data_IF_819453081363
#
_entry.id   IF_819453081363
#
_cell.length_a   1.000
_cell.length_b   1.000
_cell.length_c   1.000
_cell.angle_alpha   90.00
_cell.angle_beta   90.00
_cell.angle_gamma   90.00
#
_symmetry.space_group_name_H-M   'P 1'
#
loop_
_entity.id
_entity.type
_entity.pdbx_description
1 polymer ?
#
# COMPACT_ATOMS: atom_id res chain seq x y z
N UNK A 1 -29.15 -22.04 33.79
CA UNK A 1 -30.49 -22.68 32.54
C UNK A 1 -29.81 -22.77 31.34
N UNK A 2 -29.90 -23.97 30.28
CA UNK A 2 -29.65 -24.56 29.32
C UNK A 2 -30.72 -23.74 28.51
N UNK A 3 -29.82 -23.67 27.46
CA UNK A 3 -30.34 -23.78 25.99
C UNK A 3 -28.71 -23.59 24.79
N UNK A 4 -28.38 -24.63 24.25
CA UNK A 4 -28.86 -25.70 23.50
C UNK A 4 -29.49 -25.04 21.89
N UNK A 5 -29.24 -25.42 21.14
CA UNK A 5 -29.06 -25.65 19.60
C UNK A 5 -29.25 -24.33 18.50
N UNK A 6 -28.41 -24.52 17.15
CA UNK A 6 -28.50 -25.32 16.39
C UNK A 6 -27.58 -25.42 15.68
N UNK A 7 -27.10 -26.43 15.26
CA UNK A 7 -25.81 -26.32 13.49
C UNK A 7 -26.96 -26.36 12.20
N UNK A 8 -26.57 -25.68 11.59
CA UNK A 8 -26.71 -25.78 10.44
C UNK A 8 -25.46 -25.33 9.24
N UNK A 9 -25.45 -26.69 8.67
CA UNK A 9 -24.14 -27.11 7.66
C UNK A 9 -25.21 -26.36 6.24
N UNK A 10 -24.69 -25.37 5.52
CA UNK A 10 -25.10 -25.81 4.32
C UNK A 10 -24.34 -25.90 3.09
N UNK A 11 -24.16 -27.17 2.37
CA UNK A 11 -23.21 -27.67 1.32
C UNK A 11 -23.35 -27.26 0.07
N UNK A 12 -22.51 -27.09 -0.64
CA UNK A 12 -21.95 -27.34 -2.33
C UNK A 12 -23.10 -26.63 -3.67
N UNK A 13 -22.45 -25.96 -3.97
CA UNK A 13 -23.01 -26.49 -5.87
C UNK A 13 -21.78 -25.27 -6.38
N UNK A 14 -20.31 -26.63 -6.75
CA UNK A 14 -20.09 -26.50 -7.85
C UNK A 14 -20.40 -25.90 -9.19
N UNK A 15 -20.03 -25.01 -10.18
CA UNK A 15 -20.26 -24.59 -11.50
C UNK A 15 -18.79 -25.32 -12.50
N UNK A 16 -18.50 -26.47 -12.85
CA UNK A 16 -17.43 -26.59 -13.84
C UNK A 16 -17.84 -25.86 -15.37
N UNK A 17 -16.83 -25.38 -16.19
CA UNK A 17 -17.04 -24.96 -17.24
C UNK A 17 -15.69 -25.06 -17.80
N UNK A 18 -16.28 -26.74 -19.06
CA UNK A 18 -14.97 -26.86 -19.43
C UNK A 18 -15.14 -26.37 -21.08
N UNK A 19 -14.71 -25.87 -21.78
CA UNK A 19 -14.29 -25.45 -22.92
C UNK A 19 -12.94 -25.18 -24.01
N UNK A 20 -12.35 -26.65 -24.25
CA UNK A 20 -11.38 -26.51 -24.88
C UNK A 20 -11.56 -26.13 -26.46
N UNK A 21 -10.30 -24.88 -27.11
CA UNK A 21 -10.31 -25.22 -28.49
C UNK A 21 -8.88 -24.37 -28.54
N UNK A 22 -8.13 -25.25 -29.26
CA UNK A 22 -6.61 -25.17 -29.55
C UNK A 22 -6.62 -23.62 -31.07
N UNK A 23 -5.95 -23.14 -30.33
CA UNK A 23 -5.36 -22.27 -31.47
C UNK A 23 -4.07 -21.27 -31.56
N UNK A 24 -3.05 -21.75 -31.09
CA UNK A 24 -1.46 -21.49 -31.93
C UNK A 24 -1.63 -19.79 -32.40
N UNK A 25 -1.43 -18.55 -31.71
CA UNK A 25 -0.52 -17.74 -32.29
C UNK A 25 0.25 -17.00 -31.66
N UNK A 26 1.62 -16.99 -31.84
CA UNK A 26 2.70 -15.95 -31.38
C UNK A 26 2.26 -14.73 -31.70
N UNK A 27 2.08 -14.07 -30.65
CA UNK A 27 2.74 -12.54 -31.32
C UNK A 27 2.53 -12.03 -29.77
N UNK A 28 3.82 -11.65 -29.60
CA UNK A 28 4.79 -10.41 -28.56
C UNK A 28 3.82 -10.21 -27.50
N UNK A 29 5.15 -10.38 -26.53
CA UNK A 29 4.77 -9.43 -25.31
C UNK A 29 3.95 -8.03 -25.56
N UNK A 30 2.65 -7.88 -24.95
CA UNK A 30 2.15 -6.53 -24.48
C UNK A 30 2.45 -6.33 -23.10
N UNK A 31 3.60 -5.99 -23.37
CA UNK A 31 3.48 -4.62 -21.70
C UNK A 31 2.30 -4.33 -21.28
N UNK A 32 1.53 -4.69 -20.51
CA UNK A 32 0.49 -4.27 -20.23
C UNK A 32 0.95 -2.96 -19.60
N UNK A 33 -0.03 -1.91 -20.18
CA UNK A 33 0.07 -0.15 -20.22
C UNK A 33 -0.11 -0.33 -18.65
N UNK A 34 0.81 0.44 -18.01
CA UNK A 34 0.80 0.55 -16.12
C UNK A 34 -0.59 1.66 -16.46
N UNK A 35 -1.68 1.20 -15.71
CA UNK A 35 -3.15 1.86 -15.86
C UNK A 35 -3.23 3.13 -16.01
N UNK A 36 -3.33 3.96 -16.91
CA UNK A 36 -3.53 5.39 -16.97
C UNK A 36 -3.56 5.89 -15.48
N UNK A 37 -3.50 6.91 -15.07
CA UNK A 37 -3.67 7.73 -13.65
C UNK A 37 -4.93 8.57 -13.32
N UNK A 38 -5.44 7.39 -13.19
CA UNK A 38 -7.11 7.46 -12.95
C UNK A 38 -7.48 6.18 -11.71
N UNK A 39 -7.33 6.75 -10.36
CA UNK A 39 -7.72 5.89 -9.31
C UNK A 39 -6.45 4.50 -8.95
N UNK A 40 -5.77 5.29 -8.63
CA UNK A 40 -4.93 4.49 -7.98
C UNK A 40 -5.35 3.69 -6.65
N UNK A 41 -6.15 2.50 -6.55
CA UNK A 41 -6.26 2.14 -5.43
C UNK A 41 -6.05 2.73 -3.96
N UNK A 42 -6.19 3.24 -2.75
CA UNK A 42 -6.27 4.01 -1.51
C UNK A 42 -4.84 3.48 -1.35
N UNK A 43 -3.58 4.41 -1.06
CA UNK A 43 -2.49 3.59 -1.03
C UNK A 43 -2.16 2.56 0.41
N UNK A 44 -2.50 1.62 -0.10
CA UNK A 44 -2.33 0.88 1.17
C UNK A 44 -0.85 0.75 2.24
N UNK A 45 -0.70 0.62 3.21
CA UNK A 45 0.80 0.53 3.65
C UNK A 45 1.45 -0.50 2.91
N UNK A 46 0.51 -1.58 3.12
CA UNK A 46 1.04 -2.81 2.38
C UNK A 46 1.72 -3.16 0.99
N UNK A 47 0.84 -2.36 0.13
CA UNK A 47 1.42 -1.72 -1.21
C UNK A 47 2.84 -1.27 -1.24
N UNK A 48 2.82 -0.09 -0.49
CA UNK A 48 3.79 0.79 -0.59
C UNK A 48 4.95 -0.03 0.15
N UNK A 49 4.89 -0.78 1.17
CA UNK A 49 6.02 -1.42 1.24
C UNK A 49 6.86 -2.52 0.45
N UNK A 50 5.37 -3.12 0.03
CA UNK A 50 5.88 -4.03 -1.21
C UNK A 50 6.75 -3.64 -2.37
N UNK A 51 6.60 -2.71 -2.90
CA UNK A 51 7.17 -1.68 -4.10
C UNK A 51 8.76 -1.99 -3.63
N UNK A 52 9.34 -1.49 -2.54
CA UNK A 52 10.19 -0.96 -1.63
C UNK A 52 10.65 -2.58 -0.90
N UNK A 53 9.85 -3.57 -1.09
CA UNK A 53 10.82 -4.86 -0.83
C UNK A 53 10.50 -4.85 0.81
N UNK A 54 10.06 -4.39 1.51
CA UNK A 54 9.48 -4.31 3.32
C UNK A 54 8.42 -5.23 3.65
N UNK A 55 8.51 -6.35 4.12
CA UNK A 55 7.35 -6.63 5.23
C UNK A 55 6.92 -5.72 5.66
N UNK A 56 6.26 -5.13 5.83
CA UNK A 56 5.59 -4.18 7.19
C UNK A 56 4.61 -4.48 8.16
N UNK A 57 5.50 -3.78 9.12
CA UNK A 57 4.32 -3.75 10.85
C UNK A 57 3.57 -2.95 11.06
N UNK A 58 2.51 -2.84 10.60
CA UNK A 58 1.66 -1.90 11.08
C UNK A 58 1.60 -1.77 12.69
N UNK A 59 1.28 -0.48 12.71
CA UNK A 59 2.04 0.62 14.68
C UNK A 59 0.43 1.33 14.66
N UNK A 60 -0.26 1.90 13.61
CA UNK A 60 -1.47 3.00 14.10
C UNK A 60 -2.36 2.17 12.99
N UNK A 61 -3.63 1.93 13.36
CA UNK A 61 -4.61 1.90 12.15
C UNK A 61 -5.88 2.68 12.93
N UNK A 62 -6.21 3.93 12.32
CA UNK A 62 -6.66 5.28 12.64
C UNK A 62 -7.55 5.19 11.44
N UNK A 63 -9.00 5.96 12.05
CA UNK A 63 -9.67 6.69 11.15
C UNK A 63 -9.16 7.89 10.10
N UNK A 64 -8.21 8.35 10.44
CA UNK A 64 -7.45 9.59 9.65
C UNK A 64 -6.13 8.89 9.54
N UNK A 65 -5.67 7.87 9.87
CA UNK A 65 -4.23 7.22 8.51
C UNK A 65 -4.15 6.07 9.17
N UNK A 66 -3.26 5.25 8.72
CA UNK A 66 -2.36 3.72 8.78
C UNK A 66 -1.24 3.75 8.30
N UNK A 67 -0.21 3.58 9.80
CA UNK A 67 0.84 3.64 9.88
C UNK A 67 1.72 2.22 9.75
N UNK A 68 2.75 1.95 9.38
CA UNK A 68 3.74 0.71 9.21
C UNK A 68 4.84 1.56 8.97
N UNK A 69 5.60 0.36 10.40
CA UNK A 69 7.24 0.12 10.07
C UNK A 69 7.93 -0.77 9.80
N UNK A 70 8.83 -0.24 8.90
CA UNK A 70 9.58 -1.44 8.32
C UNK A 70 10.46 -1.09 8.97
N UNK A 71 11.68 -2.75 9.45
CA UNK A 71 12.76 -2.43 9.69
C UNK A 71 14.32 -3.10 8.74
N UNK A 72 15.16 -2.14 8.57
CA UNK A 72 16.01 -2.45 7.32
C UNK A 72 17.21 -2.41 8.18
N UNK A 73 18.73 -2.50 7.07
CA UNK A 73 19.49 -2.64 7.61
C UNK A 73 20.50 -1.55 7.53
N UNK A 74 19.82 -0.61 6.21
CA UNK A 74 20.27 1.10 6.20
C UNK A 74 19.26 1.89 7.21
N UNK A 75 18.19 1.09 8.16
CA UNK A 75 17.48 2.33 8.99
C UNK A 75 16.25 1.75 8.96
N UNK A 76 15.22 2.18 10.00
CA UNK A 76 14.42 1.87 9.95
C UNK A 76 13.55 3.04 9.43
N UNK A 77 12.01 2.66 8.77
CA UNK A 77 11.15 3.78 8.23
C UNK A 77 9.77 3.63 8.22
N UNK A 78 9.06 4.61 8.46
CA UNK A 78 7.91 4.92 8.16
C UNK A 78 7.04 5.24 7.15
N UNK A 79 5.58 4.38 6.85
CA UNK A 79 4.86 4.21 5.77
C UNK A 79 3.76 4.86 6.33
N UNK A 80 3.17 5.89 6.27
CA UNK A 80 1.89 6.63 6.95
C UNK A 80 0.97 6.40 5.27
N UNK A 81 -0.39 6.37 5.67
CA UNK A 81 -1.35 6.63 4.33
C UNK A 81 -2.02 6.82 5.17
N UNK A 82 -3.30 7.50 4.44
CA UNK A 82 -4.22 8.40 4.42
C UNK A 82 -5.43 8.23 3.80
N UNK A 83 -6.65 8.42 4.56
CA UNK A 83 -7.86 8.39 3.76
C UNK A 83 -8.36 9.35 3.04
N UNK A 84 -8.05 10.28 2.97
CA UNK A 84 -8.35 11.65 2.05
C UNK A 84 -7.07 12.75 2.85
N UNK A 85 -6.68 13.69 1.22
CA UNK A 85 -5.59 14.49 1.33
C UNK A 85 -5.20 15.54 2.29
N UNK A 86 -6.59 15.73 3.16
CA UNK A 86 -6.72 16.82 4.05
C UNK A 86 -6.05 16.35 5.69
N UNK A 87 -5.74 15.06 5.80
CA UNK A 87 -5.43 14.55 6.92
C UNK A 87 -3.91 14.31 6.62
N UNK A 88 -3.63 13.94 5.34
CA UNK A 88 -1.84 13.96 4.92
C UNK A 88 -1.16 15.37 5.10
N UNK A 89 -2.28 16.35 4.90
CA UNK A 89 -1.66 17.76 5.12
C UNK A 89 -1.64 18.27 6.51
N UNK A 90 -2.37 17.60 7.25
CA UNK A 90 -2.58 18.28 8.64
C UNK A 90 -1.64 17.90 9.68
N UNK A 91 -0.98 16.13 9.02
CA UNK A 91 -0.01 15.13 9.66
C UNK A 91 1.23 16.12 9.38
N UNK A 92 1.55 16.43 8.00
CA UNK A 92 2.98 17.22 7.75
C UNK A 92 2.79 18.42 8.63
N UNK A 93 1.94 19.35 8.57
CA UNK A 93 1.70 20.39 10.11
C UNK A 93 2.12 20.21 10.83
N UNK A 94 1.87 19.16 11.34
CA UNK A 94 2.01 18.53 12.71
C UNK A 94 3.35 17.64 12.84
N UNK A 95 3.88 17.08 11.79
CA UNK A 95 5.40 16.90 11.79
C UNK A 95 6.31 17.73 11.80
N UNK A 96 5.91 19.17 11.12
CA UNK A 96 6.81 20.25 10.84
C UNK A 96 7.85 20.33 11.98
N UNK A 97 7.44 20.36 13.27
CA UNK A 97 7.55 21.02 14.15
C UNK A 97 8.81 19.80 14.92
N UNK A 98 9.06 19.05 14.49
CA UNK A 98 10.01 17.53 14.58
C UNK A 98 10.85 18.05 13.30
N UNK A 99 10.38 18.26 12.09
CA UNK A 99 10.91 18.32 10.96
C UNK A 99 11.97 17.28 10.46
N UNK A 100 13.02 17.17 9.45
CA UNK A 100 13.33 16.34 8.82
C UNK A 100 13.03 15.87 7.54
N UNK A 101 13.48 14.84 6.48
CA UNK A 101 12.92 14.62 5.07
C UNK A 101 12.01 13.31 5.10
N UNK A 102 10.72 13.29 3.86
CA UNK A 102 10.07 13.04 3.74
C UNK A 102 9.75 12.78 2.24
N UNK A 103 9.37 11.56 1.77
CA UNK A 103 8.79 11.25 0.54
C UNK A 103 7.55 11.29 0.53
N UNK A 104 7.25 12.36 0.14
CA UNK A 104 5.62 12.69 0.04
C UNK A 104 4.84 12.58 -1.31
N UNK A 105 3.76 11.72 -1.38
CA UNK A 105 2.51 11.54 -2.58
C UNK A 105 1.37 12.13 -2.41
N UNK A 106 0.53 11.72 -2.93
CA UNK A 106 -1.39 12.41 -3.05
C UNK A 106 -1.90 12.02 -2.07
N UNK A 107 -1.71 11.12 -0.92
CA UNK A 107 -2.23 10.39 0.39
C UNK A 107 -1.86 9.71 1.09
N UNK A 108 0.00 9.75 0.98
CA UNK A 108 0.93 9.25 1.43
C UNK A 108 2.07 10.01 1.88
N UNK A 109 3.19 9.14 3.06
CA UNK A 109 3.90 10.03 3.00
C UNK A 109 4.83 8.38 3.56
N UNK A 110 5.98 8.90 3.44
CA UNK A 110 7.23 7.86 3.97
C UNK A 110 8.46 8.46 4.68
N UNK A 111 8.52 8.28 6.06
CA UNK A 111 9.59 8.92 6.86
C UNK A 111 10.68 7.81 7.34
N UNK A 112 12.13 8.55 6.50
CA UNK A 112 13.32 7.61 6.21
C UNK A 112 14.73 8.76 6.58
N UNK A 113 15.62 7.64 6.66
CA UNK A 113 17.08 8.40 6.30
C UNK A 113 16.45 9.05 4.76
N UNK A 114 17.44 10.37 4.57
CA UNK A 114 17.74 10.59 2.96
C UNK A 114 17.91 9.90 1.93
N UNK A 115 18.97 8.86 2.39
CA UNK A 115 19.56 7.58 1.69
C UNK A 115 18.51 6.67 0.76
N UNK A 116 17.72 6.09 1.79
CA UNK A 116 16.92 5.57 1.91
C UNK A 116 15.36 6.34 1.03
N UNK A 117 14.83 7.63 0.99
CA UNK A 117 13.88 8.39 0.16
C UNK A 117 14.93 8.04 -1.14
N UNK A 118 15.56 8.82 -1.41
CA UNK A 118 16.45 8.64 -2.74
C UNK A 118 16.37 7.53 -3.09
N UNK A 119 16.31 6.08 -2.72
CA UNK A 119 16.21 4.49 -3.36
C UNK A 119 15.24 4.51 -3.35
N UNK A 120 14.00 4.97 -2.77
CA UNK A 120 12.60 4.75 -2.76
C UNK A 120 11.91 5.48 -3.90
N UNK A 121 12.35 6.87 -4.10
CA UNK A 121 11.28 7.92 -5.10
C UNK A 121 11.31 7.54 -6.47
N UNK A 122 12.06 6.56 -7.27
CA UNK A 122 12.29 6.20 -8.73
C UNK A 122 10.70 4.62 -8.35
N UNK A 123 10.58 4.04 -7.81
CA UNK A 123 9.55 3.39 -7.31
C UNK A 123 8.58 3.44 -6.43
N UNK A 124 8.41 4.61 -6.31
CA UNK A 124 6.79 5.05 -5.54
C UNK A 124 6.69 6.53 -5.95
N UNK A 125 7.57 6.75 -6.93
CA UNK A 125 7.23 8.37 -7.39
C UNK A 125 7.28 9.34 -6.20
N UNK A 126 6.38 10.27 -6.25
CA UNK A 126 6.60 11.87 -5.21
C UNK A 126 7.56 12.42 -5.18
N UNK A 127 7.54 13.78 -4.04
CA UNK A 127 8.58 14.66 -3.75
C UNK A 127 8.60 14.35 -2.72
N UNK A 128 10.54 14.62 -2.55
CA UNK A 128 11.05 14.21 -1.88
C UNK A 128 11.09 15.99 -0.76
N UNK A 129 10.54 16.35 0.20
CA UNK A 129 10.45 17.25 0.70
C UNK A 129 10.95 17.48 2.86
N UNK A 130 11.68 18.95 2.62
CA UNK A 130 12.39 19.22 4.10
C UNK A 130 11.45 19.72 4.84
N UNK A 131 10.99 19.11 6.23
CA UNK A 131 9.78 19.82 6.82
C UNK A 131 10.53 20.58 8.14
#
# INVERSE_FOLDING_TARGET
>A
MLLAGGLALLTLATGCGAGSDESKVSSSTKVTAAPSAGVVAPAKVEVIAGLIGCKVKIRTDADELREGVCHGKDGDFLITTFPEERFKLTWLDAASIYGGKYLVGTRWVVSAPEALLKKFRPELGGNIQQL
#
